data_IF_166359458540
#
_entry.id   IF_166359458540
#
_cell.length_a   1.000
_cell.length_b   1.000
_cell.length_c   1.000
_cell.angle_alpha   90.00
_cell.angle_beta   90.00
_cell.angle_gamma   90.00
#
_symmetry.space_group_name_H-M   'P 1'
#
loop_
_entity.id
_entity.type
_entity.pdbx_description
1 polymer ?
#
# COMPACT_ATOMS: atom_id res chain seq x y z
N UNK A 1 0.29 5.79 -13.49
CA UNK A 1 -0.23 5.86 -11.97
C UNK A 1 1.37 4.92 -11.19
N UNK A 2 1.82 5.04 -10.48
CA UNK A 2 2.93 4.43 -9.81
C UNK A 2 1.44 3.45 -8.32
N UNK A 3 2.58 2.36 -7.81
CA UNK A 3 1.58 1.25 -7.46
C UNK A 3 1.30 2.32 -5.98
N UNK A 4 1.65 2.87 -5.50
CA UNK A 4 0.91 4.02 -4.11
C UNK A 4 -0.26 4.23 -4.71
N UNK A 5 -0.08 5.58 -5.92
CA UNK A 5 -1.39 5.82 -6.51
C UNK A 5 -2.39 4.49 -6.69
N UNK A 6 -2.12 3.70 -7.25
CA UNK A 6 -2.95 2.70 -7.29
C UNK A 6 -3.50 2.31 -6.35
N UNK A 7 -2.95 1.44 -5.11
CA UNK A 7 -3.49 1.20 -3.97
C UNK A 7 -4.14 2.27 -3.02
N UNK A 8 -3.98 4.07 -3.03
CA UNK A 8 -4.61 4.82 -2.50
C UNK A 8 -6.24 4.97 -3.50
N UNK A 9 -6.21 4.88 -4.90
CA UNK A 9 -7.34 5.10 -5.47
C UNK A 9 -8.06 3.99 -5.04
N UNK A 10 -7.60 2.69 -4.81
CA UNK A 10 -8.19 1.77 -4.50
C UNK A 10 -8.73 1.04 -3.67
N UNK A 11 -8.07 2.06 -2.13
CA UNK A 11 -8.87 1.90 -0.74
C UNK A 11 -9.93 3.05 -0.76
N UNK A 12 -9.99 3.93 -1.97
CA UNK A 12 -11.55 4.92 -1.56
C UNK A 12 -12.34 3.98 -2.74
N UNK A 13 -12.05 3.71 -3.66
CA UNK A 13 -13.16 2.91 -4.40
C UNK A 13 -13.91 1.89 -3.85
N UNK A 14 -13.35 1.02 -3.38
CA UNK A 14 -13.57 -0.34 -2.95
C UNK A 14 -14.66 0.05 -1.60
N UNK A 15 -14.93 1.15 -0.97
CA UNK A 15 -16.12 1.18 0.01
C UNK A 15 -16.84 2.19 -0.53
N UNK A 16 -16.86 1.62 -1.98
CA UNK A 16 -18.21 2.18 -2.55
C UNK A 16 -19.38 1.22 -3.17
N UNK A 17 -20.18 1.67 -2.62
CA UNK A 17 -21.62 0.16 -2.68
C UNK A 17 -22.27 0.24 -4.27
N UNK A 18 -21.01 -0.16 -5.18
CA UNK A 18 -22.06 -0.49 -6.40
C UNK A 18 -23.21 -0.78 -6.69
N UNK A 19 -24.09 -1.53 -5.83
CA UNK A 19 -25.06 -1.50 -6.10
C UNK A 19 -26.28 -0.87 -5.88
N UNK A 20 -25.70 0.64 -4.86
CA UNK A 20 -26.56 1.55 -4.90
C UNK A 20 -26.62 2.94 -6.05
N UNK A 21 -25.44 2.77 -7.20
CA UNK A 21 -25.16 3.37 -8.33
C UNK A 21 -26.61 3.09 -9.20
N UNK A 22 -27.47 4.15 -9.22
CA UNK A 22 -27.97 3.97 -10.39
C UNK A 22 -28.08 3.93 -11.25
N UNK A 23 -26.92 4.95 -11.90
CA UNK A 23 -26.43 5.20 -13.38
C UNK A 23 -25.70 3.54 -13.62
N UNK A 24 -26.15 3.36 -14.42
CA UNK A 24 -25.94 2.27 -15.50
C UNK A 24 -24.06 1.71 -16.01
N UNK A 25 -23.84 3.17 -16.73
CA UNK A 25 -23.08 3.36 -17.63
C UNK A 25 -21.48 3.52 -16.49
N UNK A 26 -21.83 4.28 -15.15
CA UNK A 26 -21.03 4.75 -13.99
C UNK A 26 -20.60 3.15 -13.25
N UNK A 27 -21.60 2.86 -12.82
CA UNK A 27 -21.46 1.32 -12.45
C UNK A 27 -20.47 0.48 -12.95
N UNK A 28 -20.43 0.26 -14.67
CA UNK A 28 -19.86 -0.52 -15.45
C UNK A 28 -18.46 -0.37 -15.11
N UNK A 29 -18.26 0.98 -15.72
CA UNK A 29 -16.67 1.98 -15.91
C UNK A 29 -16.49 1.76 -14.20
N UNK A 30 -16.60 2.43 -13.53
CA UNK A 30 -16.30 1.92 -11.91
C UNK A 30 -15.54 0.77 -11.95
N UNK A 31 -16.74 -0.32 -11.83
CA UNK A 31 -16.50 -1.86 -11.72
C UNK A 31 -15.02 -1.83 -12.61
N UNK A 32 -14.77 -1.43 -14.08
CA UNK A 32 -13.89 -2.00 -14.68
C UNK A 32 -12.54 -1.25 -13.95
N UNK A 33 -12.44 -0.21 -13.90
CA UNK A 33 -11.53 0.52 -12.98
C UNK A 33 -10.84 -0.46 -11.90
N UNK A 34 -11.88 -0.21 -10.90
CA UNK A 34 -11.68 -1.50 -9.68
C UNK A 34 -11.18 -2.83 -10.15
N UNK A 35 -11.49 -3.40 -10.94
CA UNK A 35 -10.90 -4.81 -11.54
C UNK A 35 -9.51 -4.81 -12.23
N UNK A 36 -9.09 -3.64 -13.12
CA UNK A 36 -7.98 -2.96 -13.78
C UNK A 36 -6.68 -2.72 -12.41
N UNK A 37 -6.86 -1.76 -11.48
CA UNK A 37 -6.32 -1.14 -10.62
C UNK A 37 -5.98 -2.50 -9.13
N UNK A 38 -7.37 -3.71 -8.98
CA UNK A 38 -7.49 -4.48 -8.47
C UNK A 38 -5.80 -5.92 -8.62
N UNK A 39 -6.04 -5.76 -10.24
CA UNK A 39 -5.39 -7.06 -10.49
C UNK A 39 -3.56 -6.28 -10.53
N UNK A 40 -3.25 -5.02 -11.03
CA UNK A 40 -2.28 -4.18 -10.95
C UNK A 40 -1.71 -4.45 -9.26
N UNK A 41 -2.58 -4.13 -8.01
CA UNK A 41 -2.18 -4.39 -6.96
C UNK A 41 -1.90 -5.48 -6.36
N UNK A 42 -2.49 -6.76 -7.11
CA UNK A 42 -2.46 -8.25 -6.27
C UNK A 42 -1.20 -8.92 -6.96
N UNK A 43 -0.73 -7.98 -8.41
CA UNK A 43 0.80 -8.83 -9.23
C UNK A 43 1.70 -8.05 -8.38
N UNK A 44 1.51 -6.85 -8.05
CA UNK A 44 2.64 -5.90 -6.96
C UNK A 44 3.15 -6.80 -6.04
N UNK A 45 1.82 -7.51 -5.09
CA UNK A 45 1.54 -7.82 -4.02
C UNK A 45 2.45 -9.39 -3.76
N UNK A 46 1.99 -10.13 -5.05
CA UNK A 46 2.84 -11.34 -5.51
C UNK A 46 4.41 -11.30 -5.81
N UNK A 47 4.72 -10.17 -6.33
CA UNK A 47 5.63 -9.69 -6.45
C UNK A 47 6.62 -9.53 -5.44
N UNK A 48 6.49 -8.99 -4.52
CA UNK A 48 7.16 -8.30 -3.38
C UNK A 48 7.10 -9.69 -2.32
N UNK A 49 5.97 -10.89 -2.05
CA UNK A 49 6.28 -11.57 -1.78
C UNK A 49 7.56 -12.31 -2.41
N UNK A 50 7.51 -12.88 -3.69
CA UNK A 50 8.52 -13.80 -4.16
C UNK A 50 9.81 -12.63 -3.64
N UNK A 51 10.32 -11.20 -3.65
CA UNK A 51 11.32 -11.02 -3.46
C UNK A 51 11.57 -11.15 -1.86
N UNK A 52 10.42 -10.85 -1.50
CA UNK A 52 10.74 -11.21 0.54
C UNK A 52 11.69 -12.66 0.69
N UNK A 53 10.72 -13.32 0.22
CA UNK A 53 11.18 -14.89 0.62
C UNK A 53 12.40 -14.87 -0.21
N UNK A 54 13.00 -14.57 -1.15
CA UNK A 54 14.17 -14.79 -1.66
C UNK A 54 15.20 -13.84 -0.89
N UNK A 55 15.18 -12.74 -0.29
CA UNK A 55 15.65 -11.88 0.73
C UNK A 55 15.94 -12.41 2.00
N UNK A 56 14.99 -12.89 2.44
CA UNK A 56 15.37 -13.65 3.46
C UNK A 56 15.52 -15.34 3.93
N UNK A 57 15.70 -15.67 2.53
CA UNK A 57 16.05 -17.19 2.65
C UNK A 57 17.56 -17.21 4.03
N UNK A 58 17.30 -18.10 4.64
CA UNK A 58 17.96 -18.48 5.56
C UNK A 58 18.16 -17.19 6.98
N UNK A 59 17.06 -16.45 6.89
CA UNK A 59 17.56 -15.38 8.03
C UNK A 59 16.40 -16.21 9.33
N UNK A 60 16.56 -15.87 10.28
CA UNK A 60 15.51 -15.70 11.20
C UNK A 60 14.79 -14.30 11.83
N UNK A 61 13.89 -14.22 10.89
CA UNK A 61 13.33 -12.63 11.61
C UNK A 61 12.65 -12.57 12.40
N UNK A 62 12.38 -13.69 13.19
CA UNK A 62 11.89 -13.54 14.46
C UNK A 62 12.55 -13.66 15.98
N UNK A 63 13.88 -13.90 15.39
CA UNK A 63 14.79 -13.96 16.91
C UNK A 63 15.45 -12.12 16.34
N UNK A 64 15.72 -11.36 14.81
CA UNK A 64 15.83 -10.26 15.10
C UNK A 64 15.07 -9.29 15.28
N UNK A 65 13.79 -9.38 14.91
CA UNK A 65 12.59 -8.64 15.73
C UNK A 65 12.13 -8.44 17.12
N UNK A 66 12.53 -9.82 17.83
CA UNK A 66 12.57 -9.97 19.33
C UNK A 66 13.75 -9.28 20.07
N UNK A 67 14.86 -9.10 19.35
CA UNK A 67 16.23 -8.31 19.74
C UNK A 67 15.78 -6.93 19.63
N UNK A 68 15.46 -6.22 18.41
CA UNK A 68 14.89 -5.07 18.32
C UNK A 68 13.80 -4.61 19.16
N UNK A 69 12.85 -5.78 19.45
CA UNK A 69 12.09 -5.31 20.86
C UNK A 69 12.93 -5.14 22.17
N UNK A 70 13.46 -5.74 22.17
CA UNK A 70 14.39 -5.49 23.55
C UNK A 70 15.21 -4.12 23.80
N UNK A 71 15.87 -4.24 22.60
CA UNK A 71 16.83 -2.66 22.31
C UNK A 71 15.53 -1.79 22.48
N UNK A 72 14.55 -1.52 22.23
CA UNK A 72 13.41 -0.40 21.79
C UNK A 72 13.12 -0.36 23.51
N UNK A 73 13.06 -1.14 24.11
CA UNK A 73 12.62 -1.48 25.57
C UNK A 73 13.43 -0.59 26.49
N UNK A 74 14.71 -1.31 26.75
CA UNK A 74 15.88 -0.75 26.97
C UNK A 74 16.11 1.11 26.71
N UNK A 75 15.64 1.10 25.65
CA UNK A 75 15.84 2.68 25.20
C UNK A 75 14.62 3.47 25.75
N UNK A 76 13.79 2.90 25.76
CA UNK A 76 12.60 3.36 26.61
C UNK A 76 12.48 4.13 28.08
N UNK A 77 13.32 2.86 29.00
CA UNK A 77 13.52 2.63 30.31
C UNK A 77 15.29 3.99 30.70
N UNK A 78 15.69 4.88 29.49
CA UNK A 78 16.87 5.45 29.66
C UNK A 78 17.97 4.38 29.83
N UNK A 79 17.83 3.25 29.48
CA UNK A 79 19.24 2.17 29.98
C UNK A 79 20.04 2.04 28.27
N UNK A 80 20.72 3.09 27.79
CA UNK A 80 21.94 3.20 26.75
C UNK A 80 22.27 1.97 26.49
N UNK A 81 23.37 1.70 28.43
CA UNK A 81 24.22 0.71 27.61
C UNK A 81 23.49 -0.85 27.84
N UNK A 82 22.64 -0.98 27.88
CA UNK A 82 21.93 -2.11 27.93
C UNK A 82 21.45 -2.57 26.24
N UNK A 83 20.57 -1.10 25.93
CA UNK A 83 20.40 -0.83 24.30
C UNK A 83 21.62 -1.10 23.59
N UNK A 84 22.51 -0.57 23.78
CA UNK A 84 24.14 -0.86 22.99
C UNK A 84 24.78 -2.29 22.90
N UNK A 85 24.41 -2.78 24.12
CA UNK A 85 25.05 -4.24 23.96
C UNK A 85 23.81 -5.20 23.31
N UNK A 86 22.87 -5.26 24.01
CA UNK A 86 21.70 -5.72 22.75
C UNK A 86 21.92 -5.34 21.36
N UNK A 87 22.30 -3.82 21.08
CA UNK A 87 22.63 -3.87 19.18
C UNK A 87 23.63 -4.85 19.03
N UNK A 88 24.86 -5.24 19.90
CA UNK A 88 25.56 -5.76 19.35
C UNK A 88 25.37 -7.03 18.71
N UNK A 89 24.41 -7.56 19.18
CA UNK A 89 23.68 -8.91 18.99
C UNK A 89 23.21 -9.28 17.72
N UNK A 90 23.30 -8.08 17.08
CA UNK A 90 22.32 -7.74 15.89
C UNK A 90 23.01 -8.83 14.59
N UNK A 91 22.58 -9.27 13.96
CA UNK A 91 23.39 -9.76 12.63
C UNK A 91 23.67 -8.66 11.56
N UNK A 92 24.62 -8.47 11.28
CA UNK A 92 24.86 -7.45 10.19
C UNK A 92 24.41 -7.67 8.68
N UNK A 93 24.20 -8.94 8.47
CA UNK A 93 24.12 -9.72 7.22
C UNK A 93 22.24 -9.68 7.40
N UNK A 94 21.32 -9.78 8.49
CA UNK A 94 20.14 -9.68 8.72
C UNK A 94 19.83 -8.16 8.55
N UNK A 95 20.41 -7.24 9.37
CA UNK A 95 20.67 -5.57 9.46
C UNK A 95 20.76 -5.44 7.35
N UNK A 96 21.10 -5.69 6.95
CA UNK A 96 21.90 -5.42 5.83
C UNK A 96 20.76 -5.68 4.75
N UNK A 97 20.17 -7.25 4.47
CA UNK A 97 18.61 -7.85 3.99
C UNK A 97 17.73 -6.87 4.07
N UNK A 98 17.60 -6.90 5.28
CA UNK A 98 15.97 -5.77 6.08
C UNK A 98 16.30 -4.59 5.02
N UNK A 99 17.47 -3.68 4.83
CA UNK A 99 17.50 -2.49 4.76
C UNK A 99 17.12 -2.57 2.88
N UNK A 100 17.99 -3.16 2.38
CA UNK A 100 18.38 -3.29 0.64
C UNK A 100 16.32 -4.11 0.43
N UNK A 101 16.29 -4.83 1.28
CA UNK A 101 14.65 -5.32 1.14
C UNK A 101 13.73 -3.96 1.23
N UNK A 102 14.16 -3.07 2.20
CA UNK A 102 13.30 -1.99 1.85
C UNK A 102 13.26 -1.10 1.00
N UNK A 103 15.01 -0.61 0.60
CA UNK A 103 15.11 -0.03 -0.24
C UNK A 103 13.98 -0.32 -2.15
N UNK A 104 14.29 -1.72 -2.03
CA UNK A 104 13.63 -2.44 -3.10
C UNK A 104 12.19 -2.09 -3.02
N UNK A 105 11.37 -2.49 -1.95
CA UNK A 105 10.12 -2.20 -1.92
C UNK A 105 9.56 -0.65 -1.89
N UNK A 106 10.35 0.73 -1.54
CA UNK A 106 9.87 1.73 -2.10
C UNK A 106 10.57 2.27 -3.33
N UNK A 107 11.56 1.48 -3.90
CA UNK A 107 11.87 1.78 -5.78
C UNK A 107 10.26 1.17 -6.29
N UNK A 108 9.97 -0.22 -6.02
CA UNK A 108 9.28 -0.98 -6.92
C UNK A 108 7.62 -0.06 -6.10
N UNK A 109 7.38 0.47 -5.20
CA UNK A 109 6.02 1.54 -4.87
C UNK A 109 6.22 2.59 -5.91
N UNK A 110 7.35 3.38 -6.14
CA UNK A 110 7.06 4.27 -6.94
C UNK A 110 7.45 4.05 -8.48
N UNK A 111 7.72 2.76 -8.41
CA UNK A 111 7.50 2.42 -10.34
C UNK A 111 6.15 2.28 -11.31
N UNK A 112 6.94 3.44 -12.11
CA UNK A 112 5.23 3.74 -12.70
C UNK A 112 5.15 2.34 -14.20
N UNK A 113 3.81 2.37 -13.81
CA UNK A 113 2.26 1.11 -14.42
C UNK A 113 1.70 2.11 -15.06
N UNK A 114 2.16 1.47 -16.64
CA UNK A 114 0.70 1.60 -17.40
C UNK A 114 -0.91 0.87 -17.37
N UNK A 115 -1.31 1.56 -16.72
CA UNK A 115 -2.90 0.80 -16.41
C UNK A 115 -4.12 1.55 -17.37
N UNK A 116 -4.66 0.95 -18.17
CA UNK A 116 -5.93 1.57 -18.95
C UNK A 116 -6.98 1.77 -17.74
N UNK A 117 -7.94 2.67 -18.05
CA UNK A 117 -8.39 3.40 -17.21
C UNK A 117 -9.84 4.15 -17.86
N UNK A 118 -10.69 3.93 -17.18
CA UNK A 118 -11.81 4.83 -17.63
C UNK A 118 -11.91 5.83 -17.30
N UNK A 119 -11.52 7.31 -17.85
CA UNK A 119 -12.62 8.81 -17.39
C UNK A 119 -13.81 8.67 -17.03
N UNK A 120 -13.82 8.55 -15.27
CA UNK A 120 -15.50 9.07 -15.04
C UNK A 120 -15.55 10.89 -15.27
N UNK A 121 -17.07 11.16 -15.30
CA UNK A 121 -17.16 12.21 -14.77
C UNK A 121 -17.30 12.73 -13.38
N UNK A 122 -16.74 13.52 -13.14
CA UNK A 122 -16.19 13.73 -11.67
C UNK A 122 -17.54 14.42 -11.06
N UNK A 123 -18.31 15.03 -11.77
CA UNK A 123 -19.91 15.79 -11.01
C UNK A 123 -20.61 14.33 -10.83
N UNK A 124 -21.04 13.45 -11.76
CA UNK A 124 -22.09 12.29 -11.77
C UNK A 124 -21.20 11.23 -10.51
N UNK A 125 -19.72 11.26 -10.47
CA UNK A 125 -19.40 9.88 -9.58
C UNK A 125 -19.84 10.83 -8.44
N UNK A 126 -19.78 12.18 -8.12
CA UNK A 126 -19.63 12.96 -6.79
C UNK A 126 -21.36 12.95 -6.35
N UNK A 127 -22.35 13.49 -7.22
CA UNK A 127 -23.77 12.56 -7.55
C UNK A 127 -23.91 11.72 -6.79
N UNK A 128 -23.29 10.08 -7.45
CA UNK A 128 -23.56 9.08 -7.15
C UNK A 128 -23.22 8.83 -5.24
N UNK A 129 -22.47 9.21 -4.73
CA UNK A 129 -21.48 9.44 -3.52
C UNK A 129 -22.55 9.54 -2.66
N UNK A 130 -22.91 10.80 -3.03
CA UNK A 130 -24.05 11.81 -2.24
C UNK A 130 -25.43 11.11 -2.32
N UNK A 131 -26.05 10.47 -2.80
CA UNK A 131 -27.15 9.32 -3.02
C UNK A 131 -26.63 8.05 -2.04
N UNK A 132 -25.62 7.75 -1.64
CA UNK A 132 -25.34 6.09 -1.16
C UNK A 132 -24.88 6.43 0.21
N UNK A 133 -25.18 8.22 0.62
CA UNK A 133 -24.88 8.67 1.74
C UNK A 133 -22.87 8.57 1.61
N UNK A 134 -22.13 8.49 1.26
CA UNK A 134 -20.74 8.21 1.35
C UNK A 134 -20.00 9.54 0.97
N UNK A 135 -19.57 10.11 2.23
CA UNK A 135 -18.74 11.22 2.59
C UNK A 135 -17.51 10.79 1.74
N UNK A 136 -17.13 11.96 1.05
CA UNK A 136 -15.97 11.67 -0.18
C UNK A 136 -15.67 12.84 0.43
N UNK A 137 -13.73 12.98 1.08
CA UNK A 137 -13.34 14.37 1.08
C UNK A 137 -12.59 15.18 0.08
N UNK A 138 -12.47 15.97 -0.07
CA UNK A 138 -11.38 16.78 -1.13
C UNK A 138 -10.03 16.18 -1.26
N UNK A 139 -9.63 15.73 -0.40
CA UNK A 139 -7.88 15.59 -0.55
C UNK A 139 -8.59 13.93 -1.15
N UNK A 140 -9.39 12.69 -0.85
CA UNK A 140 -10.28 11.75 -1.56
C UNK A 140 -10.35 11.89 -3.62
N UNK A 141 -11.08 13.36 -3.20
CA UNK A 141 -11.23 13.42 -4.91
C UNK A 141 -9.72 13.93 -5.57
N UNK A 142 -9.38 14.21 -4.66
CA UNK A 142 -7.38 14.59 -5.56
C UNK A 142 -6.73 13.04 -5.43
N UNK A 143 -7.14 12.70 -4.74
CA UNK A 143 -6.26 10.83 -5.06
C UNK A 143 -7.38 10.40 -6.30
N UNK A 144 -8.22 10.56 -6.44
CA UNK A 144 -9.11 10.28 -7.98
C UNK A 144 -8.72 10.83 -8.66
N UNK A 145 -8.13 11.70 -8.96
CA UNK A 145 -7.81 12.20 -10.57
C UNK A 145 -7.11 11.32 -11.39
N UNK A 146 -7.03 9.94 -11.47
CA UNK A 146 -6.50 9.14 -12.23
C UNK A 146 -7.32 8.31 -13.06
N UNK A 147 -8.84 8.22 -12.47
CA UNK A 147 -10.44 7.85 -12.99
C UNK A 147 -11.08 9.01 -12.90
N UNK A 148 -11.08 10.02 -12.48
CA UNK A 148 -11.60 11.42 -12.88
C UNK A 148 -11.57 11.99 -13.43
N UNK A 149 -12.44 13.06 -14.38
CA UNK A 149 -12.51 13.84 -15.21
C UNK A 149 -13.28 15.53 -15.53
#
# INVERSE_FOLDING_TARGET
MNTREIKDTLSIISRVTISKIADKQLRKDLFNDYLALSKASKAFDEDIKTIQEKAFEGIDLNAHNELVAKIRKAESKGDIEQAENLAKELNPDTVKAIRDFNELYEEKMNEEQEIELVKIDTETFVDAMAEQDFAISMQELETLTSILK
#
